data_IF_056176743865
#
_entry.id   IF_056176743865
#
_cell.length_a   1.000
_cell.length_b   1.000
_cell.length_c   1.000
_cell.angle_alpha   90.00
_cell.angle_beta   90.00
_cell.angle_gamma   90.00
#
_symmetry.space_group_name_H-M   'P 1'
#
loop_
_entity.id
_entity.type
_entity.pdbx_description
1 polymer ?
#
# COMPACT_ATOMS: atom_id res chain seq x y z
N UNK A 1 -42.67 32.89 6.30
CA UNK A 1 -41.73 32.61 7.17
C UNK A 1 -41.15 31.62 7.18
N UNK A 2 -42.07 30.57 8.03
CA UNK A 2 -41.47 29.69 8.22
C UNK A 2 -41.16 28.65 7.16
N UNK A 3 -41.59 28.57 5.84
CA UNK A 3 -40.68 27.57 4.41
C UNK A 3 -39.53 28.17 4.49
N UNK A 4 -38.91 29.59 4.32
CA UNK A 4 -37.66 30.17 4.44
C UNK A 4 -36.40 29.05 5.28
N UNK A 5 -37.44 29.15 6.56
CA UNK A 5 -36.40 28.02 7.65
C UNK A 5 -36.09 26.95 7.42
N UNK A 6 -37.19 25.93 6.79
CA UNK A 6 -36.68 24.60 6.45
C UNK A 6 -35.88 24.64 5.43
N UNK A 7 -36.09 25.41 4.06
CA UNK A 7 -34.88 25.32 2.82
C UNK A 7 -33.46 25.60 3.30
N UNK A 8 -32.93 26.52 4.34
CA UNK A 8 -31.89 27.19 5.19
C UNK A 8 -31.41 25.76 5.89
N UNK A 9 -32.23 25.34 6.33
CA UNK A 9 -32.02 24.11 7.42
C UNK A 9 -31.42 22.85 5.99
N UNK A 10 -32.04 22.55 5.38
CA UNK A 10 -32.12 21.37 4.57
C UNK A 10 -30.33 22.23 3.75
N UNK A 11 -30.29 23.11 3.26
CA UNK A 11 -29.08 22.91 2.71
C UNK A 11 -27.63 23.26 3.52
N UNK A 12 -27.89 23.94 4.89
CA UNK A 12 -26.71 23.61 6.57
C UNK A 12 -26.38 22.08 6.57
N UNK A 13 -27.78 21.46 6.06
CA UNK A 13 -27.29 19.96 6.54
C UNK A 13 -26.63 19.25 5.89
N UNK A 14 -26.84 19.56 4.13
CA UNK A 14 -26.07 18.88 3.09
C UNK A 14 -24.81 19.89 2.74
N UNK A 15 -24.49 20.95 3.06
CA UNK A 15 -22.90 21.44 3.46
C UNK A 15 -22.48 20.85 4.72
N UNK A 16 -23.03 20.35 5.65
CA UNK A 16 -21.90 19.93 6.49
C UNK A 16 -21.98 18.48 6.44
N UNK A 17 -22.74 17.83 5.57
CA UNK A 17 -22.52 16.20 4.96
C UNK A 17 -21.22 16.88 3.86
N UNK A 18 -21.31 17.62 3.14
CA UNK A 18 -19.77 17.32 2.78
C UNK A 18 -19.03 17.74 3.12
N UNK A 19 -18.94 18.58 4.32
CA UNK A 19 -17.71 18.89 5.00
C UNK A 19 -17.72 17.59 5.91
N UNK A 20 -18.44 16.92 5.90
CA UNK A 20 -18.06 15.12 6.73
C UNK A 20 -17.62 14.45 5.69
N UNK A 21 -17.31 14.50 4.48
CA UNK A 21 -16.88 13.58 4.01
C UNK A 21 -15.47 14.05 4.06
N UNK A 22 -15.01 13.52 4.90
CA UNK A 22 -12.99 13.91 5.05
C UNK A 22 -12.47 13.16 3.19
N UNK A 23 -12.10 14.17 2.78
CA UNK A 23 -11.38 13.88 1.76
C UNK A 23 -10.54 12.80 1.98
N UNK A 24 -10.70 11.38 1.33
CA UNK A 24 -9.91 10.71 1.47
C UNK A 24 -8.89 11.13 0.68
N UNK A 25 -7.73 11.20 0.32
CA UNK A 25 -6.61 11.90 -0.35
C UNK A 25 -6.75 10.57 -1.03
N UNK A 26 -7.17 10.94 -2.71
CA UNK A 26 -7.33 9.71 -3.90
C UNK A 26 -5.86 8.97 -3.42
N UNK A 27 -5.79 7.65 -3.80
CA UNK A 27 -4.64 6.70 -3.47
C UNK A 27 -3.87 7.12 -4.46
N UNK A 28 -2.54 7.33 -4.35
CA UNK A 28 -1.37 7.79 -5.91
C UNK A 28 -1.18 6.53 -6.28
N UNK A 29 -1.41 6.04 -7.50
CA UNK A 29 -1.07 5.35 -8.05
C UNK A 29 0.59 5.02 -8.60
N UNK A 30 1.29 4.33 -8.48
CA UNK A 30 2.53 4.79 -8.76
C UNK A 30 3.11 3.77 -9.99
N UNK A 31 3.20 2.32 -9.83
CA UNK A 31 3.17 1.11 -11.00
C UNK A 31 2.44 -0.33 -10.21
N UNK A 32 2.49 -1.12 -11.00
CA UNK A 32 2.04 -2.59 -11.24
C UNK A 32 3.32 -3.36 -11.80
N UNK A 33 3.29 -4.53 -11.53
CA UNK A 33 3.58 -5.69 -12.20
C UNK A 33 3.24 -7.00 -12.08
N UNK A 34 3.01 -8.02 -13.14
CA UNK A 34 2.35 -8.70 -14.01
C UNK A 34 3.71 -9.67 -13.78
N UNK A 35 3.38 -10.95 -13.57
CA UNK A 35 4.68 -11.81 -13.79
C UNK A 35 4.54 -12.30 -14.99
N UNK A 36 3.42 -12.71 -15.98
CA UNK A 36 3.36 -12.86 -16.91
C UNK A 36 3.93 -14.40 -17.09
N UNK A 37 4.08 -15.22 -15.96
CA UNK A 37 4.65 -16.58 -16.12
C UNK A 37 2.96 -17.73 -16.00
N UNK A 38 2.42 -17.67 -15.37
CA UNK A 38 1.08 -18.22 -14.87
C UNK A 38 0.11 -17.78 -14.75
N UNK A 39 -1.31 -18.00 -16.04
CA UNK A 39 -2.08 -17.73 -15.55
C UNK A 39 -3.55 -18.17 -15.52
N UNK A 40 -4.70 -18.09 -14.94
CA UNK A 40 -5.97 -18.45 -14.03
C UNK A 40 -6.86 -18.60 -15.60
N UNK A 41 -7.44 -19.71 -15.80
CA UNK A 41 -8.78 -19.27 -17.13
C UNK A 41 -9.87 -18.44 -15.98
N UNK A 42 -11.07 -17.72 -16.94
CA UNK A 42 -12.13 -17.07 -16.81
C UNK A 42 -13.22 -17.67 -16.07
N UNK A 43 -13.99 -17.60 -15.13
CA UNK A 43 -14.74 -18.74 -14.43
C UNK A 43 -14.37 -19.89 -13.66
N UNK A 44 -13.08 -19.67 -13.56
CA UNK A 44 -12.63 -20.97 -12.43
C UNK A 44 -12.62 -20.62 -10.53
N UNK A 45 -12.47 -21.73 -10.49
CA UNK A 45 -12.44 -21.55 -8.72
C UNK A 45 -11.75 -20.55 -8.82
N UNK A 46 -10.24 -20.48 -8.80
CA UNK A 46 -9.36 -19.63 -8.47
C UNK A 46 -9.41 -18.12 -8.84
N UNK A 47 -10.41 -17.79 -9.51
CA UNK A 47 -10.86 -16.74 -9.65
C UNK A 47 -11.49 -15.98 -8.75
N UNK A 48 -12.63 -16.81 -8.52
CA UNK A 48 -13.56 -16.87 -7.17
C UNK A 48 -13.07 -16.60 -5.73
N UNK A 49 -11.76 -17.75 -5.97
CA UNK A 49 -11.30 -17.45 -4.65
C UNK A 49 -10.29 -16.22 -4.64
N UNK A 50 -9.68 -15.50 -5.97
CA UNK A 50 -9.11 -14.95 -5.62
C UNK A 50 -9.58 -13.15 -5.59
N UNK A 51 -11.17 -13.11 -5.99
CA UNK A 51 -12.12 -12.25 -5.26
C UNK A 51 -12.54 -12.33 -3.50
N UNK A 52 -12.94 -13.32 -3.36
CA UNK A 52 -12.56 -13.77 -2.16
C UNK A 52 -11.45 -13.26 -1.16
N UNK A 53 -10.57 -13.82 -1.24
CA UNK A 53 -8.89 -12.57 -1.41
C UNK A 53 -9.04 -11.71 -1.00
N UNK A 54 -9.08 -10.67 -2.26
CA UNK A 54 -9.44 -9.67 -2.35
C UNK A 54 -10.02 -8.79 -1.34
N UNK A 55 -11.30 -9.10 -1.12
CA UNK A 55 -12.62 -8.90 -0.15
C UNK A 55 -11.89 -8.86 1.20
N UNK A 56 -10.80 -9.93 1.44
CA UNK A 56 -10.43 -10.40 2.75
C UNK A 56 -9.52 -8.99 3.09
N UNK A 57 -8.77 -9.08 2.31
CA UNK A 57 -7.86 -7.77 2.60
C UNK A 57 -8.49 -6.30 2.93
N UNK A 58 -9.45 -6.07 1.77
CA UNK A 58 -9.99 -5.06 2.10
C UNK A 58 -10.35 -4.47 3.16
N UNK A 59 -11.30 -6.06 3.35
CA UNK A 59 -12.34 -5.94 4.78
C UNK A 59 -11.00 -6.06 6.04
N UNK A 60 -10.01 -5.68 5.67
CA UNK A 60 -8.96 -6.33 7.29
C UNK A 60 -8.22 -4.84 7.22
N UNK A 61 -7.93 -4.26 6.01
CA UNK A 61 -7.43 -3.26 5.79
C UNK A 61 -8.11 -2.09 6.82
N UNK A 62 -9.34 -2.10 7.27
CA UNK A 62 -9.83 -1.17 7.90
C UNK A 62 -9.65 -1.11 9.36
N UNK A 63 -8.93 -2.45 10.14
CA UNK A 63 -8.86 -2.51 11.30
C UNK A 63 -7.48 -1.97 11.62
N UNK A 64 -7.54 -0.84 12.76
CA UNK A 64 -6.55 -0.27 13.46
C UNK A 64 -5.34 -1.31 13.98
N UNK A 65 -5.92 -2.09 14.72
CA UNK A 65 -5.34 -3.26 15.09
C UNK A 65 -3.67 -4.15 14.91
N UNK A 66 -4.26 -3.91 13.18
CA UNK A 66 -3.67 -4.56 12.32
C UNK A 66 -2.72 -3.66 11.86
N UNK A 67 -2.02 -2.94 12.18
CA UNK A 67 -0.78 -1.98 11.70
C UNK A 67 -0.62 -1.43 10.52
N UNK A 68 -1.60 -1.87 9.62
CA UNK A 68 -1.41 -1.20 8.10
C UNK A 68 -0.76 -2.29 7.37
N UNK A 69 -0.38 -4.03 7.88
CA UNK A 69 -0.09 -5.10 7.83
C UNK A 69 -1.47 -6.03 7.77
N UNK A 70 -0.96 -6.89 6.72
CA UNK A 70 -2.19 -8.01 6.99
C UNK A 70 -2.00 -9.35 5.79
N UNK A 71 -1.44 -10.07 6.12
CA UNK A 71 -1.03 -11.57 5.17
C UNK A 71 -1.72 -12.75 5.64
N UNK A 72 -2.96 -13.11 4.30
CA UNK A 72 -3.40 -14.15 4.45
C UNK A 72 -3.55 -15.65 3.45
N UNK A 73 -4.63 -16.38 3.26
CA UNK A 73 -4.08 -17.22 2.59
C UNK A 73 -5.61 -17.88 2.13
N UNK A 74 -6.20 -17.84 0.92
CA UNK A 74 -7.33 -18.32 0.64
C UNK A 74 -7.20 -19.52 -0.73
N UNK A 75 -7.44 -20.91 -0.07
CA UNK A 75 -6.94 -22.16 -0.99
C UNK A 75 -5.64 -22.38 -1.58
N UNK A 76 -4.97 -22.42 -2.67
CA UNK A 76 -3.93 -21.66 -3.48
C UNK A 76 -3.68 -20.43 -3.55
N UNK A 77 -3.89 -19.36 -2.97
CA UNK A 77 -3.72 -18.31 -3.18
C UNK A 77 -3.34 -17.67 -2.03
N UNK A 78 -1.52 -17.15 -1.80
CA UNK A 78 -1.39 -16.34 -0.75
C UNK A 78 -1.13 -14.76 -1.12
N UNK A 79 -1.07 -13.92 -0.17
CA UNK A 79 -0.84 -12.54 -0.34
C UNK A 79 -0.97 -11.68 1.10
N UNK A 80 -1.11 -10.50 0.66
CA UNK A 80 -0.56 -9.51 1.76
C UNK A 80 -0.68 -8.29 1.45
N UNK A 81 -1.30 -6.95 2.16
CA UNK A 81 -1.32 -6.01 2.15
C UNK A 81 -0.36 -5.15 2.88
N UNK A 82 0.39 -4.26 2.72
CA UNK A 82 1.58 -3.10 3.83
C UNK A 82 1.12 -1.66 3.06
N UNK A 83 0.96 -1.28 4.68
CA UNK A 83 0.45 0.72 4.27
C UNK A 83 1.56 1.16 4.74
N UNK A 84 1.81 2.19 4.27
CA UNK A 84 3.02 3.31 4.39
C UNK A 84 2.71 3.44 6.14
N UNK A 85 3.48 3.56 6.82
CA UNK A 85 3.58 3.33 8.57
C UNK A 85 3.06 4.57 9.05
N UNK A 86 3.39 5.83 8.18
CA UNK A 86 2.57 7.31 8.83
C UNK A 86 1.08 7.33 7.96
N UNK A 87 0.47 6.55 7.56
CA UNK A 87 -0.95 6.88 7.30
C UNK A 87 -1.98 5.85 8.36
N UNK A 88 -2.87 6.88 7.99
CA UNK A 88 -4.18 5.74 9.57
C UNK A 88 -5.00 4.72 8.28
N UNK A 89 -5.77 3.97 9.37
CA UNK A 89 -6.84 3.14 9.04
C UNK A 89 -7.30 3.39 7.85
N UNK A 90 -7.74 5.04 7.97
CA UNK A 90 -8.90 5.01 6.53
C UNK A 90 -8.00 5.21 5.09
N UNK A 91 -7.00 6.13 5.49
CA UNK A 91 -6.04 6.21 4.25
C UNK A 91 -5.30 4.74 3.48
N UNK A 92 -5.46 3.94 4.55
CA UNK A 92 -4.89 2.98 4.13
C UNK A 92 -6.00 1.92 3.75
N UNK A 93 -7.39 2.20 4.22
CA UNK A 93 -8.46 0.97 3.56
C UNK A 93 -8.74 1.40 2.08
N UNK A 94 -8.82 3.20 1.88
CA UNK A 94 -9.00 3.92 0.60
C UNK A 94 -7.67 2.97 -0.60
N UNK A 95 -6.62 2.92 0.32
CA UNK A 95 -5.62 2.47 -0.95
C UNK A 95 -5.67 1.23 -1.12
N UNK A 96 -5.90 0.31 -0.31
CA UNK A 96 -5.76 -1.19 -0.48
C UNK A 96 -7.17 -1.62 -1.12
N UNK A 97 -8.09 -0.67 -0.99
CA UNK A 97 -9.31 -0.77 -1.67
C UNK A 97 -9.19 -0.41 -3.08
N UNK A 98 -8.44 0.38 -3.56
CA UNK A 98 -8.39 1.14 -5.37
C UNK A 98 -6.86 -0.15 -5.80
N UNK A 99 -6.07 -0.86 -4.92
CA UNK A 99 -5.09 -1.49 -5.32
C UNK A 99 -5.99 -2.72 -5.65
N UNK A 100 -6.87 -3.58 -4.34
CA UNK A 100 -7.74 -4.58 -5.00
C UNK A 100 -8.96 -4.68 -6.12
N UNK A 101 -8.98 -3.23 -6.64
CA UNK A 101 -10.64 -3.16 -7.57
C UNK A 101 -9.36 -2.99 -8.99
N UNK A 102 -7.88 -2.43 -8.65
CA UNK A 102 -7.48 -2.37 -10.30
C UNK A 102 -6.16 -3.35 -10.46
N UNK A 103 -5.78 -4.18 -9.29
CA UNK A 103 -4.44 -5.43 -9.76
C UNK A 103 -5.18 -6.55 -10.96
N UNK A 104 -6.37 -7.12 -10.87
CA UNK A 104 -6.95 -7.74 -11.79
C UNK A 104 -7.03 -7.25 -12.80
N UNK A 105 -7.34 -6.02 -12.95
CA UNK A 105 -7.88 -5.08 -14.22
C UNK A 105 -6.59 -4.95 -15.08
N UNK A 106 -5.30 -4.42 -14.45
CA UNK A 106 -4.22 -3.99 -14.95
C UNK A 106 -3.39 -5.59 -15.43
N UNK A 107 -3.40 -6.62 -13.96
CA UNK A 107 -2.71 -8.14 -14.40
C UNK A 107 -3.82 -8.84 -15.27
N UNK A 108 -4.38 -8.66 -15.86
CA UNK A 108 -5.56 -10.35 -16.58
C UNK A 108 -5.33 -11.39 -16.14
N UNK A 109 -5.85 -12.27 -15.63
CA UNK A 109 -5.31 -13.21 -15.60
C UNK A 109 -4.39 -13.96 -14.77
N UNK A 110 -3.17 -13.29 -14.53
CA UNK A 110 -2.09 -13.38 -13.88
C UNK A 110 -2.46 -13.87 -12.58
N UNK A 111 -1.78 -15.00 -12.28
CA UNK A 111 -1.50 -15.56 -10.95
C UNK A 111 -0.98 -15.10 -9.92
N UNK A 112 -0.11 -14.23 -10.60
CA UNK A 112 0.50 -13.55 -9.49
C UNK A 112 0.93 -11.98 -9.94
N UNK A 113 0.76 -11.48 -8.70
CA UNK A 113 0.84 -9.39 -9.60
C UNK A 113 1.01 -9.24 -8.04
N UNK A 114 1.99 -7.57 -8.90
CA UNK A 114 1.86 -6.62 -7.27
C UNK A 114 1.42 -5.21 -8.01
N UNK A 115 0.79 -4.78 -7.30
CA UNK A 115 0.75 -3.20 -7.27
C UNK A 115 1.15 -2.18 -6.09
N UNK A 116 1.11 -1.25 -6.74
CA UNK A 116 2.21 -0.10 -5.82
C UNK A 116 1.46 0.76 -5.73
N UNK A 117 0.99 1.52 -4.44
CA UNK A 117 0.54 3.29 -4.77
C UNK A 117 1.75 3.72 -3.59
N UNK A 118 1.39 5.54 -3.37
CA UNK A 118 2.56 5.97 -2.38
C UNK A 118 2.12 5.62 -0.67
N UNK A 119 0.80 4.90 -0.94
CA UNK A 119 -0.05 4.69 0.64
C UNK A 119 0.12 3.28 0.78
N UNK A 120 0.22 2.37 -0.07
CA UNK A 120 -0.11 0.96 0.16
C UNK A 120 0.59 0.11 -1.28
N UNK A 121 0.68 -1.37 -0.77
CA UNK A 121 1.68 -2.51 -1.64
C UNK A 121 0.52 -3.43 -1.28
N UNK A 122 -0.02 -4.12 -2.38
CA UNK A 122 -0.60 -5.22 -2.55
C UNK A 122 -0.68 -6.38 -3.83
N UNK A 123 0.57 -7.32 -2.79
CA UNK A 123 0.46 -8.91 -3.35
C UNK A 123 -0.11 -9.90 -3.59
N UNK A 124 -0.41 -10.67 -4.48
CA UNK A 124 -1.10 -12.29 -4.26
C UNK A 124 -0.08 -12.97 -4.77
N UNK A 125 0.18 -14.12 -4.84
CA UNK A 125 0.39 -14.96 -5.70
C UNK A 125 -0.50 -16.69 -5.35
N UNK A 126 -0.12 -17.48 -6.62
CA UNK A 126 -0.63 -19.03 -6.11
C UNK A 126 0.62 -19.54 -5.60
N UNK A 127 1.65 -19.40 -5.03
CA UNK A 127 2.70 -19.90 -4.59
C UNK A 127 3.19 -19.33 -3.25
N UNK A 128 3.97 -19.67 -2.36
CA UNK A 128 4.03 -19.27 -1.29
C UNK A 128 5.15 -18.37 -1.54
N UNK A 129 4.72 -16.71 -0.51
CA UNK A 129 6.22 -15.88 -0.96
C UNK A 129 7.56 -16.45 -0.34
N UNK A 130 8.39 -17.08 -0.49
CA UNK A 130 9.38 -16.85 0.63
C UNK A 130 10.33 -15.68 1.20
N UNK A 131 10.13 -15.53 2.38
CA UNK A 131 10.43 -14.04 2.88
C UNK A 131 11.31 -12.86 2.03
N UNK A 132 12.34 -14.20 1.51
CA UNK A 132 13.80 -13.86 1.28
C UNK A 132 13.80 -12.43 -0.37
N UNK A 133 12.79 -12.61 -0.72
CA UNK A 133 13.25 -11.61 -2.16
C UNK A 133 11.61 -10.96 -2.47
N UNK A 134 11.62 -9.80 -1.97
CA UNK A 134 10.60 -8.37 -2.27
C UNK A 134 11.44 -8.14 -4.16
N UNK A 135 10.80 -9.28 -5.20
CA UNK A 135 11.33 -9.32 -6.43
C UNK A 135 9.96 -9.19 -7.08
N UNK A 136 9.06 -7.82 -7.65
CA UNK A 136 9.92 -6.79 -8.32
C UNK A 136 10.05 -5.63 -7.46
N UNK A 137 10.76 -4.90 -7.91
CA UNK A 137 11.46 -3.32 -6.95
C UNK A 137 10.34 -2.11 -8.03
N UNK A 138 10.58 -1.14 -7.87
CA UNK A 138 10.14 0.05 -8.66
C UNK A 138 11.25 0.83 -8.84
N UNK A 139 12.64 1.24 -9.83
CA UNK A 139 13.20 1.98 -10.06
C UNK A 139 12.78 3.69 -9.78
N UNK A 140 12.87 4.02 -8.34
CA UNK A 140 13.03 5.77 -8.26
C UNK A 140 13.71 6.04 -9.08
N UNK A 141 13.38 7.45 -10.18
CA UNK A 141 14.80 7.68 -11.01
C UNK A 141 14.05 9.13 -10.19
N UNK A 142 15.97 9.33 -10.07
CA UNK A 142 16.16 10.69 -9.57
C UNK A 142 16.50 11.52 -10.83
N UNK A 143 15.46 12.94 -10.26
CA UNK A 143 15.34 14.23 -10.89
C UNK A 143 16.71 14.87 -11.08
N UNK A 144 17.28 14.81 -9.69
CA UNK A 144 18.44 15.19 -9.45
C UNK A 144 19.87 14.41 -9.49
N UNK A 145 20.84 14.74 -10.57
CA UNK A 145 21.65 14.41 -10.37
C UNK A 145 22.72 15.32 -9.78
N UNK A 146 22.80 14.26 -8.60
CA UNK A 146 24.14 14.57 -7.50
C UNK A 146 25.50 14.69 -8.42
N UNK A 147 25.98 15.22 -9.26
CA UNK A 147 27.27 15.19 -10.38
C UNK A 147 28.03 15.74 -9.30
N UNK A 148 27.99 16.45 -8.19
CA UNK A 148 29.52 16.51 -7.23
C UNK A 148 28.97 15.68 -5.78
N UNK A 149 28.48 14.95 -5.72
CA UNK A 149 28.40 14.10 -4.69
C UNK A 149 29.55 12.73 -4.78
N UNK A 150 30.24 12.74 -3.42
CA UNK A 150 31.43 11.29 -3.69
C UNK A 150 30.34 10.18 -3.14
N UNK A 151 30.28 9.27 -4.57
CA UNK A 151 29.09 8.12 -4.58
C UNK A 151 29.74 7.02 -3.77
N UNK A 152 30.59 7.09 -3.30
CA UNK A 152 31.56 6.55 -2.08
C UNK A 152 30.69 6.81 -0.57
N UNK A 153 30.84 7.79 -0.38
CA UNK A 153 30.43 8.68 0.72
C UNK A 153 29.44 8.45 0.84
N UNK A 154 27.93 8.65 0.01
CA UNK A 154 26.92 8.99 -0.27
C UNK A 154 26.37 7.40 0.33
N UNK A 155 26.81 5.84 -0.68
CA UNK A 155 26.20 5.05 -0.46
C UNK A 155 27.22 4.34 0.72
N UNK A 156 27.95 4.96 1.52
CA UNK A 156 28.12 4.44 2.90
C UNK A 156 27.13 4.90 4.28
N UNK A 157 26.97 6.20 3.99
CA UNK A 157 26.04 7.12 4.36
C UNK A 157 24.43 6.47 4.46
N UNK A 158 23.95 6.26 3.32
CA UNK A 158 23.20 5.29 2.88
C UNK A 158 23.07 4.02 3.55
N UNK A 159 23.46 3.19 3.11
CA UNK A 159 23.83 1.70 3.97
C UNK A 159 23.57 1.69 5.36
N UNK A 160 24.51 2.77 6.34
CA UNK A 160 24.47 2.99 7.60
C UNK A 160 22.76 3.54 7.98
N UNK A 161 22.58 4.50 7.66
CA UNK A 161 21.09 4.48 7.57
C UNK A 161 20.07 3.94 7.30
N UNK A 162 20.19 2.95 6.41
CA UNK A 162 19.14 1.43 6.27
C UNK A 162 19.35 0.39 7.57
N UNK A 163 20.88 0.30 7.32
CA UNK A 163 21.15 -0.84 8.62
C UNK A 163 20.67 -0.12 9.85
N UNK A 164 20.79 0.97 10.23
CA UNK A 164 20.59 1.44 11.49
C UNK A 164 18.59 1.18 11.86
N UNK A 165 18.04 1.74 10.89
CA UNK A 165 17.04 1.97 10.46
C UNK A 165 15.89 0.32 10.15
N UNK A 166 16.68 -0.65 9.82
CA UNK A 166 16.49 -2.46 9.78
C UNK A 166 16.84 -2.55 11.51
N UNK A 167 17.64 -2.36 12.33
CA UNK A 167 17.91 -2.76 13.66
C UNK A 167 16.68 -2.28 14.29
N UNK A 168 15.95 -1.01 14.56
CA UNK A 168 14.76 -0.31 15.15
C UNK A 168 13.59 -1.10 14.65
N UNK A 169 13.49 -1.27 13.27
CA UNK A 169 12.02 -1.97 13.15
C UNK A 169 12.24 -3.32 13.34
N UNK A 170 12.88 -3.56 13.77
CA UNK A 170 12.91 -5.62 13.77
C UNK A 170 12.81 -5.30 15.47
N UNK A 171 12.93 -3.94 16.37
CA UNK A 171 12.82 -4.08 18.02
C UNK A 171 11.22 -3.62 18.78
N UNK A 172 10.79 -3.37 17.34
CA UNK A 172 9.37 -3.09 17.59
C UNK A 172 8.68 -4.02 18.24
N UNK A 173 7.79 -4.33 19.12
CA UNK A 173 7.14 -5.19 19.95
C UNK A 173 5.61 -6.02 19.05
N UNK A 174 5.29 -7.01 19.81
CA UNK A 174 4.09 -7.63 18.68
C UNK A 174 2.72 -6.49 19.16
N UNK A 175 2.31 -5.86 18.27
CA UNK A 175 1.22 -5.42 18.38
C UNK A 175 1.63 -4.01 18.02
N UNK A 176 2.83 -3.42 17.46
CA UNK A 176 3.35 -2.13 17.43
C UNK A 176 3.82 -2.40 15.20
N UNK A 177 3.45 -0.53 15.09
CA UNK A 177 3.55 -0.64 13.61
C UNK A 177 5.11 -0.65 13.75
N UNK A 178 5.61 -1.91 12.47
CA UNK A 178 7.10 -2.20 12.40
C UNK A 178 7.78 -0.84 11.01
N UNK A 179 7.36 -0.06 11.66
CA UNK A 179 7.52 1.11 10.35
C UNK A 179 8.59 2.22 11.42
N UNK A 180 9.68 2.80 10.74
CA UNK A 180 10.96 3.80 11.22
C UNK A 180 11.18 4.63 10.27
N UNK A 181 11.44 5.72 10.61
CA UNK A 181 12.14 6.97 9.37
C UNK A 181 13.05 7.30 9.92
N UNK A 182 14.46 7.59 9.02
CA UNK A 182 15.57 8.64 9.35
C UNK A 182 16.20 9.44 8.59
N UNK A 183 16.89 10.28 9.24
CA UNK A 183 17.82 10.83 7.69
C UNK A 183 19.37 11.25 8.40
N UNK A 184 20.13 11.54 7.27
CA UNK A 184 21.36 11.95 7.52
C UNK A 184 21.57 12.71 6.46
N UNK A 185 22.27 13.67 7.02
CA UNK A 185 22.51 15.16 6.25
C UNK A 185 24.07 14.80 5.42
N UNK A 186 23.96 14.52 4.08
CA UNK A 186 25.08 14.73 3.03
C UNK A 186 26.20 15.67 3.58
N UNK A 187 26.73 15.93 4.34
CA UNK A 187 28.40 16.57 3.71
C UNK A 187 29.41 16.12 2.90
N UNK A 188 29.76 17.38 2.65
CA UNK A 188 30.67 17.86 1.73
C UNK A 188 31.87 17.02 2.46
N UNK A 189 32.48 16.33 2.00
CA UNK A 189 33.94 15.68 2.79
C UNK A 189 34.75 16.30 2.43
#
# INVERSE_FOLDING_TARGET
MLASNFCTTSLILQLLCLLFHATASAAIYSAHFCTNQTFYASDTKFQSNLNTFLSSLVSNSSLPSLNGFFRTSIDDIDGRFFCRGDVNATVCHGCVAAAAANITHLCPNDTESYIWYDECILIYSNSTFDNDDIVPGIPLNDEGSTVNTNHDHFNQLLSNVLNSLKGKALESSMGEKKFVVGAVSVTSA
#
